data_IF_396544213414
#
_entry.id   IF_396544213414
#
_cell.length_a   1.000
_cell.length_b   1.000
_cell.length_c   1.000
_cell.angle_alpha   90.00
_cell.angle_beta   90.00
_cell.angle_gamma   90.00
#
_symmetry.space_group_name_H-M   'P 1'
#
loop_
_entity.id
_entity.type
_entity.pdbx_description
1 polymer ?
#
# COMPACT_ATOMS: atom_id res chain seq x y z
N UNK A 1 -62.18 -16.66 -48.07
CA UNK A 1 -61.46 -16.01 -46.78
C UNK A 1 -61.73 -16.58 -45.24
N UNK A 2 -60.69 -16.80 -45.58
CA UNK A 2 -60.52 -17.55 -43.57
C UNK A 2 -60.31 -16.26 -42.97
N UNK A 3 -59.76 -16.74 -41.77
CA UNK A 3 -59.69 -18.01 -40.54
C UNK A 3 -60.35 -17.43 -39.34
N UNK A 4 -60.27 -18.39 -38.53
CA UNK A 4 -60.30 -18.27 -36.75
C UNK A 4 -59.21 -17.23 -36.10
N UNK A 5 -59.79 -16.79 -35.07
CA UNK A 5 -58.77 -16.31 -33.92
C UNK A 5 -59.26 -15.40 -32.94
N UNK A 6 -59.69 -16.11 -32.03
CA UNK A 6 -59.73 -15.42 -30.68
C UNK A 6 -58.52 -15.02 -30.19
N UNK A 7 -58.12 -13.92 -30.55
CA UNK A 7 -56.94 -12.90 -29.79
C UNK A 7 -56.93 -13.07 -28.18
N UNK A 8 -56.00 -13.40 -27.39
CA UNK A 8 -55.71 -13.48 -26.10
C UNK A 8 -54.41 -12.26 -26.29
N UNK A 9 -54.65 -11.25 -25.78
CA UNK A 9 -53.68 -10.37 -25.49
C UNK A 9 -52.51 -10.88 -24.50
N UNK A 10 -51.59 -11.36 -25.02
CA UNK A 10 -50.98 -11.08 -23.66
C UNK A 10 -50.55 -10.18 -22.58
N UNK A 11 -50.39 -10.86 -21.25
CA UNK A 11 -49.57 -10.05 -20.47
C UNK A 11 -48.27 -8.94 -20.60
N UNK A 12 -48.84 -7.65 -20.36
CA UNK A 12 -47.78 -6.61 -20.51
C UNK A 12 -46.96 -6.90 -19.09
N UNK A 13 -46.16 -7.06 -18.87
CA UNK A 13 -45.51 -6.57 -17.84
C UNK A 13 -44.91 -5.34 -18.05
N UNK A 14 -45.82 -4.50 -16.65
CA UNK A 14 -45.41 -2.80 -16.64
C UNK A 14 -44.12 -3.17 -15.77
N UNK A 15 -42.57 -2.56 -16.68
CA UNK A 15 -41.61 -2.49 -15.97
C UNK A 15 -41.82 -0.61 -15.79
N UNK A 16 -41.49 -0.10 -14.24
CA UNK A 16 -40.86 1.02 -14.33
C UNK A 16 -41.65 0.60 -12.82
N UNK A 17 -40.75 0.19 -12.09
CA UNK A 17 -40.10 0.94 -10.62
C UNK A 17 -38.73 1.60 -11.17
N UNK A 18 -38.63 3.23 -11.01
CA UNK A 18 -37.08 3.49 -11.30
C UNK A 18 -37.05 3.30 -9.52
N UNK A 19 -35.97 2.38 -9.35
CA UNK A 19 -35.72 3.10 -7.85
C UNK A 19 -34.99 3.87 -7.64
N UNK A 20 -35.14 5.08 -7.02
CA UNK A 20 -34.86 6.07 -6.30
C UNK A 20 -34.05 6.01 -5.59
N UNK A 21 -32.43 5.43 -6.08
CA UNK A 21 -31.40 5.66 -5.24
C UNK A 21 -30.85 6.81 -4.95
N UNK A 22 -30.82 7.10 -3.59
CA UNK A 22 -30.36 8.40 -3.55
C UNK A 22 -29.08 7.77 -2.86
N UNK A 23 -27.67 8.21 -3.20
CA UNK A 23 -26.86 7.91 -2.69
C UNK A 23 -26.45 8.54 -1.05
N UNK A 24 -26.35 7.81 -0.28
CA UNK A 24 -25.88 8.38 0.97
C UNK A 24 -24.70 8.98 0.86
N UNK A 25 -24.74 10.21 0.81
CA UNK A 25 -23.70 10.87 1.15
C UNK A 25 -23.01 10.96 2.10
N UNK A 26 -21.29 10.29 1.63
CA UNK A 26 -20.42 9.70 3.32
C UNK A 26 -19.91 11.19 3.67
N UNK A 27 -21.17 11.73 4.59
CA UNK A 27 -20.55 12.94 5.72
C UNK A 27 -19.60 12.73 6.92
N UNK A 28 -18.83 11.90 6.48
CA UNK A 28 -17.52 11.84 7.62
C UNK A 28 -16.72 11.80 6.69
N UNK A 29 -16.36 13.36 6.27
CA UNK A 29 -15.00 13.23 5.85
C UNK A 29 -13.95 12.42 7.10
N UNK A 30 -13.33 10.71 6.54
CA UNK A 30 -12.56 10.59 7.64
C UNK A 30 -10.94 11.09 7.37
N UNK A 31 -10.60 11.56 8.66
CA UNK A 31 -9.55 12.90 8.46
C UNK A 31 -8.88 12.17 7.55
N UNK A 32 -8.13 12.96 6.58
CA UNK A 32 -6.96 12.45 5.56
C UNK A 32 -6.25 11.74 6.13
N UNK A 33 -5.72 10.85 6.17
CA UNK A 33 -4.31 10.25 6.70
C UNK A 33 -3.09 11.46 5.48
N UNK A 34 -2.34 11.25 6.01
CA UNK A 34 -1.02 11.57 4.79
C UNK A 34 -0.11 10.84 4.49
N UNK A 35 -0.12 9.69 5.66
CA UNK A 35 0.60 8.57 5.16
C UNK A 35 0.10 7.61 5.70
N UNK A 36 0.45 6.11 5.20
CA UNK A 36 0.37 4.73 5.66
C UNK A 36 1.15 3.38 5.37
N UNK A 37 1.33 2.66 6.42
CA UNK A 37 2.31 1.62 6.63
C UNK A 37 1.47 0.46 6.21
N UNK A 38 1.47 -0.47 5.66
CA UNK A 38 1.22 -2.25 5.29
C UNK A 38 2.40 -2.47 5.81
N UNK A 39 1.80 -3.26 7.16
CA UNK A 39 2.29 -3.96 8.38
C UNK A 39 2.10 -5.45 7.90
N UNK A 40 3.06 -6.40 7.28
CA UNK A 40 2.82 -7.73 7.12
C UNK A 40 4.15 -8.59 7.50
N UNK A 41 3.91 -9.93 7.60
CA UNK A 41 4.95 -10.98 6.89
C UNK A 41 4.69 -11.65 5.71
N UNK A 42 5.49 -11.79 5.79
CA UNK A 42 6.64 -12.31 4.25
C UNK A 42 5.14 -13.44 3.84
N UNK A 43 4.82 -13.68 2.25
CA UNK A 43 3.34 -14.25 1.81
C UNK A 43 2.21 -14.16 2.48
N UNK A 44 1.74 -13.08 2.52
CA UNK A 44 0.48 -12.63 3.13
C UNK A 44 -0.14 -12.07 2.07
N UNK A 45 0.32 -11.74 0.77
CA UNK A 45 -0.36 -11.19 0.10
C UNK A 45 -0.33 -9.80 -0.11
N UNK A 46 0.87 -9.31 0.59
CA UNK A 46 1.56 -7.75 0.73
C UNK A 46 1.42 -7.28 -0.98
N UNK A 47 2.47 -7.93 -1.54
CA UNK A 47 2.59 -7.17 -2.60
C UNK A 47 1.25 -6.88 -3.84
N UNK A 48 0.07 -8.31 -3.46
CA UNK A 48 -0.92 -8.18 -4.30
C UNK A 48 -2.04 -6.68 -3.86
N UNK A 49 -1.78 -6.28 -2.31
CA UNK A 49 -2.05 -5.06 -2.21
C UNK A 49 -1.49 -3.91 -2.05
N UNK A 50 -0.64 -3.69 -2.49
CA UNK A 50 0.21 -2.63 -2.98
C UNK A 50 -0.08 -2.45 -4.19
N UNK A 51 0.23 -3.33 -4.95
CA UNK A 51 -0.34 -3.23 -6.63
C UNK A 51 -1.42 -2.92 -6.65
N UNK A 52 -2.64 -3.09 -6.33
CA UNK A 52 -4.23 -2.48 -5.84
C UNK A 52 -3.79 -1.29 -5.68
N UNK A 53 -3.38 -0.75 -4.33
CA UNK A 53 -3.85 0.55 -3.92
C UNK A 53 -2.85 1.68 -5.26
N UNK A 54 -1.48 0.95 -5.56
CA UNK A 54 -1.09 1.57 -6.67
C UNK A 54 -1.36 2.38 -7.92
N UNK A 55 -2.01 1.48 -8.06
CA UNK A 55 -3.34 1.21 -9.55
C UNK A 55 -4.51 2.48 -9.19
N UNK A 56 -4.91 2.70 -8.10
CA UNK A 56 -6.23 3.38 -7.67
C UNK A 56 -5.17 5.42 -8.33
N UNK A 57 -4.11 5.48 -8.53
CA UNK A 57 -3.32 6.72 -8.28
C UNK A 57 -3.74 7.52 -7.47
N UNK A 58 -4.31 7.46 -6.08
CA UNK A 58 -4.57 8.30 -5.00
C UNK A 58 -4.04 7.45 -3.75
N UNK A 59 -3.76 6.57 -3.94
CA UNK A 59 -3.03 5.64 -2.33
C UNK A 59 -1.89 5.73 -2.18
N UNK A 60 -0.77 6.63 -2.93
CA UNK A 60 0.55 6.61 -2.92
C UNK A 60 0.79 5.39 -4.06
N UNK A 61 2.40 5.48 -4.11
CA UNK A 61 2.99 4.36 -5.06
C UNK A 61 3.90 3.62 -3.78
N UNK A 62 2.95 2.47 -3.14
CA UNK A 62 3.60 2.00 -1.86
C UNK A 62 4.58 0.83 -2.48
N UNK A 63 5.94 0.33 -1.98
CA UNK A 63 6.53 -0.22 -2.09
C UNK A 63 7.62 -0.23 -0.74
N UNK A 64 8.56 -1.37 -0.87
CA UNK A 64 9.07 -1.83 0.85
C UNK A 64 10.63 -0.63 0.60
N UNK A 65 10.27 0.53 0.61
CA UNK A 65 11.34 1.47 0.93
C UNK A 65 12.46 0.87 1.61
N UNK A 66 11.49 1.44 2.91
CA UNK A 66 12.93 1.04 3.81
C UNK A 66 13.36 -0.75 4.85
N UNK A 67 13.31 -1.04 3.88
CA UNK A 67 13.92 -2.96 3.94
C UNK A 67 15.46 -2.57 3.92
N UNK A 68 15.96 -2.94 4.76
CA UNK A 68 17.66 -2.40 5.12
C UNK A 68 18.22 -3.01 3.59
N UNK A 69 18.29 -3.88 3.29
CA UNK A 69 18.63 -4.73 1.97
C UNK A 69 18.59 -3.81 0.57
N UNK A 70 17.77 -3.19 0.61
CA UNK A 70 17.30 -2.77 -0.58
C UNK A 70 17.43 -1.08 -0.54
N UNK A 71 17.92 -1.05 0.58
CA UNK A 71 17.61 0.82 1.00
C UNK A 71 18.98 1.11 -0.22
N UNK A 72 20.06 0.98 0.02
CA UNK A 72 21.09 0.92 -1.31
C UNK A 72 20.73 1.02 -2.37
N UNK A 73 20.34 0.13 -3.34
CA UNK A 73 19.51 0.23 -4.30
C UNK A 73 18.49 1.32 -4.04
N UNK A 74 17.98 1.99 -3.75
CA UNK A 74 16.73 2.80 -3.90
C UNK A 74 17.65 4.26 -3.96
N UNK A 75 18.60 4.06 -3.02
CA UNK A 75 19.44 5.30 -2.97
C UNK A 75 20.22 5.69 -4.12
N UNK A 76 20.57 4.76 -4.65
CA UNK A 76 20.99 4.85 -6.03
C UNK A 76 20.27 5.01 -7.47
N UNK A 77 18.79 4.33 -7.34
CA UNK A 77 18.04 4.99 -8.26
C UNK A 77 17.22 6.33 -7.59
N UNK A 78 17.57 6.58 -6.69
CA UNK A 78 17.52 8.19 -6.60
C UNK A 78 18.21 8.89 -7.11
N UNK A 79 19.65 8.63 -6.94
CA UNK A 79 20.95 9.43 -7.34
C UNK A 79 21.87 9.64 -5.78
N UNK A 80 21.26 9.62 -4.60
CA UNK A 80 21.72 10.08 -3.68
C UNK A 80 22.89 10.74 -3.72
N UNK A 81 23.01 11.61 -3.22
CA UNK A 81 24.59 11.81 -2.66
C UNK A 81 25.39 11.15 -2.02
N UNK A 82 26.18 10.48 -2.23
CA UNK A 82 27.21 9.68 -1.17
C UNK A 82 28.00 10.29 -0.53
N UNK A 83 27.98 9.83 0.53
CA UNK A 83 29.19 9.87 1.64
C UNK A 83 30.12 9.60 1.71
N UNK A 84 30.79 9.36 2.40
CA UNK A 84 32.11 8.45 2.50
C UNK A 84 31.60 6.83 2.79
N UNK A 85 32.31 6.03 2.45
CA UNK A 85 32.46 4.63 2.74
C UNK A 85 30.62 4.08 1.95
N UNK A 86 30.53 4.82 1.14
CA UNK A 86 29.32 3.70 0.38
C UNK A 86 27.79 4.11 1.01
N UNK A 87 27.56 5.04 2.35
CA UNK A 87 26.77 5.73 3.29
C UNK A 87 26.10 6.97 1.93
N UNK A 88 24.51 7.42 2.56
CA UNK A 88 24.09 8.30 2.37
C UNK A 88 23.56 8.96 3.49
N UNK A 89 23.09 10.45 3.69
CA UNK A 89 22.32 10.83 4.46
C UNK A 89 20.99 10.25 4.70
N UNK A 90 20.62 9.67 5.91
CA UNK A 90 19.08 9.00 5.53
C UNK A 90 17.97 9.91 5.88
N UNK A 91 18.51 11.33 6.27
CA UNK A 91 17.25 13.16 6.27
C UNK A 91 17.34 12.77 4.24
N UNK A 92 17.94 12.91 3.50
CA UNK A 92 17.65 12.62 2.12
C UNK A 92 16.88 11.78 1.73
N UNK A 93 17.45 10.17 1.83
CA UNK A 93 17.06 9.03 1.68
C UNK A 93 15.13 9.69 1.88
N UNK A 94 14.67 9.84 3.40
CA UNK A 94 13.64 9.61 3.80
C UNK A 94 12.76 10.73 2.89
N UNK A 95 13.29 11.73 2.79
CA UNK A 95 12.92 12.72 1.59
C UNK A 95 12.27 12.62 -0.03
N UNK A 96 13.11 11.46 -0.57
CA UNK A 96 13.30 10.94 -1.69
C UNK A 96 12.60 9.71 -1.62
N UNK A 97 12.11 8.97 -0.30
CA UNK A 97 10.83 7.65 -0.20
C UNK A 97 9.91 8.54 -0.13
N UNK A 98 9.76 9.13 0.51
CA UNK A 98 8.32 10.50 0.77
C UNK A 98 8.06 10.63 -0.62
N UNK A 99 8.46 11.37 -1.71
CA UNK A 99 8.94 11.46 -3.01
C UNK A 99 8.35 10.57 -3.80
N UNK A 100 8.68 9.81 -3.84
CA UNK A 100 8.91 8.29 -4.58
C UNK A 100 7.24 7.39 -4.76
N UNK A 101 7.49 7.43 -3.35
CA UNK A 101 6.26 6.66 -2.59
C UNK A 101 4.49 7.43 -2.29
N UNK A 102 4.77 8.39 -2.67
CA UNK A 102 3.56 10.21 -2.96
C UNK A 102 2.98 9.76 -4.16
N UNK A 103 1.52 10.10 -4.44
CA UNK A 103 0.73 10.44 -5.26
C UNK A 103 0.55 11.91 -5.51
N UNK A 104 -0.14 12.81 -6.71
CA UNK A 104 -0.26 13.69 -6.48
C UNK A 104 -1.07 14.61 -5.56
N UNK A 105 -2.48 13.60 -5.00
CA UNK A 105 -3.73 14.35 -3.31
C UNK A 105 -2.47 14.24 -2.34
N UNK A 106 -1.23 14.06 -2.37
CA UNK A 106 -0.18 13.90 -1.11
C UNK A 106 -0.23 12.74 -0.35
N UNK A 107 -0.85 11.53 -0.51
CA UNK A 107 -0.90 10.79 0.13
C UNK A 107 0.45 9.66 -0.11
N UNK A 108 1.27 9.88 1.06
CA UNK A 108 2.55 8.71 0.74
C UNK A 108 1.69 6.77 1.38
N UNK A 109 2.59 6.01 0.73
CA UNK A 109 2.15 4.81 1.32
C UNK A 109 3.71 3.89 0.95
N UNK A 110 3.67 3.33 1.79
CA UNK A 110 4.97 1.93 2.26
C UNK A 110 4.54 0.90 2.99
N UNK A 111 5.20 -0.45 2.40
CA UNK A 111 4.99 -1.75 3.24
C UNK A 111 6.59 -1.09 3.93
N UNK A 112 6.14 -2.18 5.03
CA UNK A 112 7.08 -2.85 6.45
C UNK A 112 6.70 -3.88 6.48
N UNK A 113 7.73 -5.34 6.61
CA UNK A 113 7.62 -6.08 7.40
C UNK A 113 7.84 -5.94 8.80
N UNK A 114 7.52 -7.64 9.25
CA UNK A 114 7.95 -8.05 10.55
C UNK A 114 9.18 -7.74 11.02
N UNK A 115 9.79 -6.75 12.11
CA UNK A 115 11.00 -6.74 12.56
C UNK A 115 11.63 -5.05 11.91
N UNK A 116 10.99 -4.60 10.90
CA UNK A 116 11.40 -3.86 9.91
C UNK A 116 11.06 -2.57 11.02
N UNK A 117 9.99 -2.32 11.45
CA UNK A 117 9.74 -1.60 12.11
C UNK A 117 10.47 -0.31 13.31
N UNK A 118 11.15 -1.32 14.08
CA UNK A 118 11.95 -0.90 15.00
C UNK A 118 12.89 -0.74 14.21
N UNK A 119 13.81 -1.12 13.23
CA UNK A 119 14.78 -0.27 12.34
C UNK A 119 14.40 1.06 11.64
N UNK A 120 13.46 0.96 11.23
CA UNK A 120 12.57 2.33 10.98
C UNK A 120 13.27 3.59 11.58
N UNK A 121 12.27 3.11 13.16
CA UNK A 121 12.14 4.23 14.17
C UNK A 121 13.57 4.25 14.51
N UNK A 122 14.46 3.15 14.71
CA UNK A 122 15.89 3.88 14.94
C UNK A 122 16.47 4.66 14.11
N UNK A 123 16.44 4.18 12.75
CA UNK A 123 17.36 5.05 11.76
C UNK A 123 16.75 6.80 11.72
N UNK A 124 14.94 6.95 12.09
CA UNK A 124 14.61 8.28 12.16
C UNK A 124 14.83 8.42 13.37
N UNK A 125 15.12 8.00 14.91
CA UNK A 125 15.86 8.79 15.59
C UNK A 125 16.99 9.37 15.29
N UNK A 126 17.84 9.21 14.47
CA UNK A 126 19.23 10.09 14.40
C UNK A 126 18.69 11.47 13.22
N UNK A 127 17.59 11.70 12.87
CA UNK A 127 17.48 12.49 12.55
C UNK A 127 16.54 13.64 13.12
N UNK A 128 15.49 12.86 14.45
CA UNK A 128 14.64 13.79 15.19
C UNK A 128 15.22 13.46 16.20
N UNK A 129 16.24 13.40 17.60
CA UNK A 129 16.45 13.49 18.52
C UNK A 129 15.83 13.35 19.76
N UNK A 130 15.32 14.85 19.35
CA UNK A 130 13.89 15.16 20.42
C UNK A 130 12.37 14.32 20.65
N UNK A 131 12.18 13.43 19.94
CA UNK A 131 10.99 12.72 19.93
C UNK A 131 11.53 11.44 20.24
N UNK A 132 12.62 10.76 20.84
CA UNK A 132 13.41 9.86 21.28
C UNK A 132 12.37 9.18 21.51
N UNK A 133 11.43 9.34 22.93
CA UNK A 133 10.55 8.60 23.48
C UNK A 133 8.99 8.14 22.82
N UNK A 134 9.17 8.54 21.97
CA UNK A 134 7.67 8.76 21.18
C UNK A 134 8.03 8.44 19.81
N UNK A 135 7.52 7.22 19.15
CA UNK A 135 7.63 6.63 18.07
C UNK A 135 6.36 6.95 16.86
N UNK A 136 5.17 7.22 17.54
CA UNK A 136 4.49 7.50 17.23
C UNK A 136 4.36 8.99 16.55
N UNK A 137 4.96 10.27 17.21
CA UNK A 137 5.35 11.34 17.06
C UNK A 137 6.46 11.51 16.23
N UNK A 138 7.17 10.65 15.88
CA UNK A 138 8.33 10.71 15.47
C UNK A 138 8.21 9.95 14.32
N UNK A 139 7.07 9.04 14.07
CA UNK A 139 6.27 8.91 12.25
C UNK A 139 5.80 10.14 11.89
N UNK A 140 4.77 10.12 12.69
CA UNK A 140 4.21 11.92 12.53
C UNK A 140 4.94 13.22 12.34
N UNK A 141 5.70 12.98 12.80
CA UNK A 141 7.21 14.27 12.24
C UNK A 141 7.01 13.84 11.13
N UNK A 142 7.84 12.93 10.88
CA UNK A 142 8.61 12.54 9.18
C UNK A 142 7.58 12.17 7.98
N UNK A 143 6.30 11.18 8.12
CA UNK A 143 5.53 11.20 7.41
C UNK A 143 4.05 11.78 7.31
N UNK A 144 3.94 12.44 8.17
CA UNK A 144 2.42 13.10 8.56
C UNK A 144 1.65 12.22 9.06
N UNK A 145 0.20 12.86 9.85
CA UNK A 145 -1.12 11.56 10.04
C UNK A 145 -0.93 10.60 9.42
N UNK A 146 -0.20 9.56 10.12
CA UNK A 146 0.33 8.20 9.70
C UNK A 146 -0.94 6.81 10.37
N UNK A 147 -1.51 6.48 9.52
CA UNK A 147 -1.92 5.26 9.59
C UNK A 147 -1.09 3.94 9.05
N UNK A 148 -1.88 2.68 9.72
CA UNK A 148 -1.07 1.51 9.98
C UNK A 148 -2.33 0.42 9.38
N UNK A 149 -1.73 -0.30 8.36
CA UNK A 149 -2.68 -1.53 7.65
C UNK A 149 -2.10 -2.61 8.25
N UNK A 150 -2.65 -3.58 9.08
CA UNK A 150 -1.82 -4.93 9.45
C UNK A 150 -2.52 -6.04 8.79
N UNK A 151 -1.57 -6.66 8.09
CA UNK A 151 -2.08 -7.92 6.83
C UNK A 151 -1.51 -9.12 7.69
N UNK A 152 -2.32 -10.21 7.64
CA UNK A 152 -2.47 -11.46 7.92
C UNK A 152 -3.14 -12.36 7.18
N UNK A 153 -2.71 -13.42 7.10
CA UNK A 153 -2.80 -14.64 6.23
C UNK A 153 -3.32 -15.82 7.15
N UNK A 154 -5.05 -15.93 7.56
CA UNK A 154 -5.90 -16.69 8.45
C UNK A 154 -4.70 -18.47 8.25
N UNK A 155 -4.48 -18.73 6.76
CA UNK A 155 -3.84 -19.84 6.44
C UNK A 155 -2.77 -19.82 6.44
N UNK A 156 -2.05 -20.35 8.01
CA UNK A 156 -0.21 -20.17 8.01
C UNK A 156 0.03 -20.99 7.66
N UNK A 157 -0.56 -22.08 7.14
CA UNK A 157 0.31 -23.11 6.34
C UNK A 157 0.58 -23.26 5.04
N UNK A 158 -0.52 -22.53 4.77
CA UNK A 158 -0.66 -21.96 2.73
C UNK A 158 0.43 -21.25 3.00
N UNK A 159 0.50 -20.15 4.01
CA UNK A 159 1.73 -19.16 4.17
C UNK A 159 3.15 -19.54 4.33
N UNK A 160 3.22 -20.96 4.78
CA UNK A 160 4.67 -21.70 5.30
C UNK A 160 5.11 -22.21 3.89
N UNK A 161 3.99 -23.17 3.23
CA UNK A 161 4.64 -23.60 2.01
C UNK A 161 5.09 -22.39 1.13
N UNK A 162 4.09 -21.93 1.13
CA UNK A 162 4.48 -20.33 -0.09
C UNK A 162 5.81 -20.17 0.17
N UNK A 163 6.10 -19.46 1.42
CA UNK A 163 7.38 -18.71 1.74
C UNK A 163 8.79 -19.45 1.12
N UNK A 164 8.69 -21.25 1.88
CA UNK A 164 9.66 -22.38 1.66
C UNK A 164 9.88 -22.68 -0.02
N UNK A 165 8.90 -22.54 -0.90
CA UNK A 165 8.97 -22.65 -2.28
C UNK A 165 9.63 -21.27 -2.75
N UNK A 166 9.19 -20.20 -2.47
CA UNK A 166 9.81 -18.55 -2.36
C UNK A 166 11.76 -18.63 -2.59
N UNK A 167 11.74 -19.26 -0.75
CA UNK A 167 13.36 -19.50 -0.98
C UNK A 167 14.15 -20.25 -1.71
N UNK A 168 13.63 -21.35 -2.37
CA UNK A 168 14.13 -22.77 -3.18
C UNK A 168 14.15 -22.17 -4.24
N UNK A 169 13.32 -21.13 -4.57
CA UNK A 169 13.01 -21.14 -6.38
C UNK A 169 13.85 -19.59 -6.33
N UNK A 170 14.16 -18.82 -5.05
CA UNK A 170 14.25 -17.24 -5.13
C UNK A 170 13.28 -16.62 -5.95
N UNK A 171 12.10 -16.72 -6.37
CA UNK A 171 10.85 -16.31 -6.79
C UNK A 171 10.03 -15.91 -5.80
N UNK A 172 9.71 -14.66 -5.34
CA UNK A 172 8.63 -13.97 -4.65
C UNK A 172 7.87 -13.26 -4.97
N UNK A 173 7.55 -13.01 -6.20
CA UNK A 173 6.51 -12.07 -6.83
C UNK A 173 6.34 -12.69 -8.34
N UNK A 174 5.12 -12.84 -8.80
CA UNK A 174 5.12 -13.09 -10.07
C UNK A 174 3.73 -11.89 -10.35
N UNK A 175 4.17 -11.23 -11.49
CA UNK A 175 3.30 -10.01 -12.17
C UNK A 175 3.61 -8.50 -11.46
N UNK A 176 4.65 -8.30 -10.77
CA UNK A 176 4.90 -7.15 -10.08
C UNK A 176 5.70 -5.70 -11.57
N UNK A 177 4.82 -4.98 -11.21
CA UNK A 177 5.21 -3.90 -11.64
C UNK A 177 6.51 -2.86 -10.43
N UNK A 178 7.40 -3.31 -10.81
CA UNK A 178 8.26 -2.17 -9.84
C UNK A 178 8.85 -1.97 -8.37
N UNK A 179 8.58 -3.47 -7.82
CA UNK A 179 9.11 -4.03 -6.66
C UNK A 179 10.73 -4.51 -6.28
N UNK A 180 11.40 -4.14 -5.76
CA UNK A 180 13.03 -4.57 -6.23
C UNK A 180 12.85 -5.86 -5.69
N UNK A 181 13.36 -6.91 -6.48
CA UNK A 181 13.54 -8.61 -5.95
C UNK A 181 14.31 -8.30 -5.10
#
# INVERSE_FOLDING_TARGET
MGPYGRGCPRNRLRHSQKSDYVPVMLTETARPIDSYFVCATPRTGSSLLLGLLDSTGICGHPQAYFRSPDESLWADRWQLARTDESGFRYADYVRAARAAGSTPNGVFGAKLMWGTVGEVVDKMRTIHRDLADDDLGLLNRVFGRTGFVYLKRHDVLAQAVSWLRAEQTATWFVGGNGEID
#
